data_IF_162502538157
#
_entry.id   IF_162502538157
#
_cell.length_a   1.000
_cell.length_b   1.000
_cell.length_c   1.000
_cell.angle_alpha   90.00
_cell.angle_beta   90.00
_cell.angle_gamma   90.00
#
_symmetry.space_group_name_H-M   'P 1'
#
loop_
_entity.id
_entity.type
_entity.pdbx_description
1 polymer ?
#
# COMPACT_ATOMS: atom_id res chain seq x y z
N UNK A 1 -10.21 -12.71 -8.59
CA UNK A 1 -9.19 -14.05 -7.91
C UNK A 1 -8.11 -12.89 -7.27
N UNK A 2 -7.43 -13.42 -6.37
CA UNK A 2 -6.98 -12.69 -4.95
C UNK A 2 -5.17 -13.04 -5.83
N UNK A 3 -4.27 -12.43 -5.44
CA UNK A 3 -2.83 -12.09 -5.90
C UNK A 3 -2.27 -12.99 -5.27
N UNK A 4 -1.81 -13.85 -6.05
CA UNK A 4 -0.62 -15.16 -5.21
C UNK A 4 0.69 -13.82 -4.16
N UNK A 5 0.63 -14.51 -3.14
CA UNK A 5 1.35 -14.21 -2.11
C UNK A 5 3.17 -13.94 -2.70
N UNK A 6 3.35 -14.30 -3.49
CA UNK A 6 4.41 -14.73 -3.65
C UNK A 6 4.86 -13.31 -4.78
N UNK A 7 3.86 -12.83 -5.40
CA UNK A 7 4.15 -11.74 -6.34
C UNK A 7 3.63 -10.15 -5.27
N UNK A 8 3.93 -10.30 -4.28
CA UNK A 8 3.67 -9.30 -3.38
C UNK A 8 5.00 -7.88 -3.57
N UNK A 9 5.87 -8.17 -3.33
CA UNK A 9 7.30 -7.45 -3.74
C UNK A 9 7.00 -6.92 -4.65
N UNK A 10 7.12 -7.72 -6.22
CA UNK A 10 6.29 -7.25 -7.43
C UNK A 10 5.68 -6.40 -7.71
N UNK A 11 4.30 -6.37 -7.11
CA UNK A 11 2.90 -5.50 -7.13
C UNK A 11 3.39 -4.12 -6.26
N UNK A 12 4.34 -4.28 -4.91
CA UNK A 12 4.70 -2.90 -4.07
C UNK A 12 5.47 -2.37 -5.34
N UNK A 13 6.50 -2.54 -6.12
CA UNK A 13 6.91 -1.86 -7.50
C UNK A 13 6.73 -1.75 -8.32
N UNK A 14 5.39 -2.26 -8.65
CA UNK A 14 4.57 -1.85 -9.69
C UNK A 14 3.79 -0.58 -9.28
N UNK A 15 3.37 -0.37 -8.21
CA UNK A 15 2.81 0.31 -7.37
C UNK A 15 3.81 1.83 -7.35
N UNK A 16 5.16 1.38 -7.03
CA UNK A 16 5.98 2.43 -6.44
C UNK A 16 6.20 3.25 -7.61
N UNK A 17 6.66 2.79 -9.09
CA UNK A 17 6.65 3.83 -10.28
C UNK A 17 5.34 4.37 -10.74
N UNK A 18 4.49 4.44 -10.20
CA UNK A 18 3.35 5.24 -10.49
C UNK A 18 3.27 6.37 -9.49
N UNK A 19 3.81 7.26 -8.83
CA UNK A 19 3.85 8.23 -8.01
C UNK A 19 2.58 9.01 -7.89
N UNK A 20 1.47 9.04 -9.05
CA UNK A 20 0.17 9.57 -9.66
C UNK A 20 -0.47 8.54 -8.51
N UNK A 21 -0.27 7.72 -7.84
CA UNK A 21 -1.40 6.26 -7.09
C UNK A 21 -1.11 6.97 -5.47
N UNK A 22 -0.14 7.77 -5.14
CA UNK A 22 -0.01 7.75 -3.90
C UNK A 22 0.63 9.32 -3.22
N UNK A 23 0.95 10.18 -3.93
CA UNK A 23 1.24 11.47 -4.15
C UNK A 23 0.32 12.82 -4.15
N UNK A 24 -1.02 12.47 -3.69
CA UNK A 24 -1.99 12.76 -3.65
C UNK A 24 -3.12 13.91 -4.61
N UNK A 25 -3.14 13.50 -5.63
CA UNK A 25 -4.02 13.43 -6.99
C UNK A 25 -4.64 12.39 -7.54
N UNK A 26 -5.77 11.98 -6.74
CA UNK A 26 -6.89 11.49 -7.57
C UNK A 26 -7.31 12.10 -8.94
N UNK A 27 -6.43 11.58 -9.74
CA UNK A 27 -6.46 11.87 -11.00
C UNK A 27 -7.13 10.93 -12.34
N UNK A 28 -7.01 11.22 -13.33
CA UNK A 28 -6.96 10.40 -14.39
C UNK A 28 -5.87 9.57 -14.61
N UNK A 29 -4.96 9.77 -14.35
CA UNK A 29 -3.31 9.50 -14.99
C UNK A 29 -3.41 7.89 -13.57
N UNK A 30 -4.39 8.39 -12.21
CA UNK A 30 -3.79 7.30 -11.44
C UNK A 30 -5.10 6.03 -11.94
N UNK A 31 -6.04 6.62 -12.28
CA UNK A 31 -7.00 5.43 -12.86
C UNK A 31 -6.50 5.00 -13.97
N UNK A 32 -5.27 5.13 -14.91
CA UNK A 32 -5.08 4.12 -15.74
C UNK A 32 -3.71 3.74 -15.17
N UNK A 33 -3.09 3.82 -14.42
CA UNK A 33 -2.03 3.21 -13.79
C UNK A 33 -2.54 2.28 -13.08
N UNK A 34 -3.95 2.63 -12.45
CA UNK A 34 -4.65 1.25 -11.36
C UNK A 34 -5.49 0.13 -12.98
N UNK A 35 -5.31 0.48 -13.86
CA UNK A 35 -5.32 -0.07 -15.05
C UNK A 35 -4.40 -1.30 -15.02
N UNK A 36 -3.15 -0.55 -15.87
CA UNK A 36 -1.61 -0.91 -16.38
C UNK A 36 -1.48 -2.24 -15.44
N UNK A 37 -1.64 -1.60 -13.79
CA UNK A 37 -1.64 -2.93 -12.46
C UNK A 37 -2.17 -3.93 -12.49
N UNK A 38 -3.44 -3.44 -12.59
CA UNK A 38 -4.57 -4.46 -12.56
C UNK A 38 -4.46 -5.72 -13.93
N UNK A 39 -3.87 -5.32 -14.84
CA UNK A 39 -3.62 -5.88 -15.80
C UNK A 39 -2.56 -6.74 -16.14
N UNK A 40 -1.54 -6.10 -15.24
CA UNK A 40 0.03 -6.70 -14.95
C UNK A 40 -0.32 -8.53 -14.22
N UNK A 41 -1.45 -8.17 -13.35
CA UNK A 41 -1.55 -9.64 -12.05
C UNK A 41 -2.33 -9.73 -12.61
N UNK A 42 -3.39 -9.69 -13.82
CA UNK A 42 -4.42 -10.71 -13.90
C UNK A 42 -5.69 -10.20 -13.00
N UNK A 43 -5.75 -9.27 -12.76
CA UNK A 43 -6.61 -9.40 -11.17
C UNK A 43 -7.85 -7.76 -11.64
N UNK A 44 -8.74 -7.58 -10.91
CA UNK A 44 -9.62 -6.28 -10.94
C UNK A 44 -8.75 -4.88 -10.87
N UNK A 45 -9.12 -4.29 -11.06
CA UNK A 45 -8.63 -2.52 -10.58
C UNK A 45 -9.29 -2.68 -9.23
N UNK A 46 -10.16 -3.09 -8.76
CA UNK A 46 -11.27 -2.49 -7.40
C UNK A 46 -10.23 -4.03 -6.72
N UNK A 47 -10.12 -5.24 -7.09
CA UNK A 47 -8.68 -5.99 -6.24
C UNK A 47 -7.58 -5.40 -5.53
N UNK A 48 -6.97 -4.52 -6.90
CA UNK A 48 -5.87 -4.02 -6.88
C UNK A 48 -5.72 -3.39 -5.28
N UNK A 49 -7.11 -2.02 -5.77
CA UNK A 49 -6.78 -0.71 -4.85
C UNK A 49 -7.33 -1.17 -3.41
N UNK A 50 -7.45 -2.55 -3.08
CA UNK A 50 -8.37 -3.12 -2.07
C UNK A 50 -6.89 -3.84 -1.26
N UNK A 51 -6.12 -4.29 -2.10
CA UNK A 51 -5.13 -5.03 -1.34
C UNK A 51 -3.64 -3.92 -1.28
N UNK A 52 -3.51 -2.93 -2.21
CA UNK A 52 -3.21 -1.49 -2.16
C UNK A 52 -3.47 -0.99 -0.23
N UNK A 53 -4.62 -0.56 -0.62
CA UNK A 53 -5.17 -0.25 1.01
C UNK A 53 -4.86 -0.95 2.01
N UNK A 54 -5.24 -2.10 2.03
CA UNK A 54 -4.54 -3.24 3.14
C UNK A 54 -2.81 -3.11 3.43
N UNK A 55 -2.01 -3.00 2.56
CA UNK A 55 -0.80 -2.50 2.69
C UNK A 55 -0.13 -1.04 3.14
N UNK A 56 -1.01 0.08 2.87
CA UNK A 56 -0.80 1.50 3.21
C UNK A 56 -1.82 1.04 4.88
N UNK A 57 -2.44 0.32 5.38
CA UNK A 57 -3.32 0.67 6.86
C UNK A 57 -1.56 -0.75 7.31
N UNK A 58 -1.10 -1.59 6.54
CA UNK A 58 -0.18 -2.49 7.79
C UNK A 58 1.46 -1.56 7.66
N UNK A 59 1.32 -0.44 6.36
CA UNK A 59 2.34 0.58 6.89
C UNK A 59 2.32 1.44 8.12
N UNK A 60 0.75 1.93 8.20
CA UNK A 60 0.34 2.90 9.16
C UNK A 60 0.67 1.78 10.62
N UNK A 61 0.01 1.17 10.67
CA UNK A 61 0.63 0.23 11.81
C UNK A 61 1.71 -0.37 12.99
N UNK A 62 2.56 -0.25 11.18
CA UNK A 62 4.44 -0.71 12.11
C UNK A 62 4.72 0.79 12.53
N UNK A 63 4.22 1.92 12.43
CA UNK A 63 4.47 3.07 13.07
C UNK A 63 3.47 3.93 13.98
N UNK A 64 2.97 3.39 14.99
CA UNK A 64 1.44 3.30 15.91
C UNK A 64 2.30 4.98 16.40
N UNK A 65 3.41 5.88 16.76
CA UNK A 65 3.98 6.35 17.32
C UNK A 65 4.01 8.02 16.53
N UNK A 66 3.96 7.51 15.32
CA UNK A 66 3.97 8.71 14.06
C UNK A 66 2.70 9.32 13.92
N UNK A 67 2.65 10.69 13.99
CA UNK A 67 1.43 10.95 13.49
C UNK A 67 1.29 11.02 11.72
N UNK A 68 -0.37 11.18 11.17
CA UNK A 68 -0.72 10.66 10.35
C UNK A 68 0.12 11.44 9.09
N UNK A 69 0.23 13.38 9.41
CA UNK A 69 1.62 14.19 8.42
C UNK A 69 2.44 13.29 7.75
N UNK A 70 3.25 12.46 8.46
CA UNK A 70 4.84 11.76 8.36
C UNK A 70 4.28 10.58 7.22
N UNK A 71 3.37 10.40 6.56
CA UNK A 71 2.84 9.55 5.61
C UNK A 71 1.96 10.14 4.47
N UNK A 72 2.58 9.39 3.14
CA UNK A 72 2.21 10.04 1.84
C UNK A 72 0.15 9.75 1.65
N UNK A 73 0.34 8.79 2.12
CA UNK A 73 -0.94 7.88 1.65
C UNK A 73 -1.81 7.59 3.06
N UNK A 74 -2.78 7.72 3.77
CA UNK A 74 -3.75 7.51 4.80
C UNK A 74 -4.90 6.58 3.78
N UNK A 75 -5.09 5.29 4.53
CA UNK A 75 -5.93 4.22 4.60
C UNK A 75 -7.14 4.71 4.77
N UNK A 76 -8.29 4.46 4.02
CA UNK A 76 -9.67 5.11 4.77
C UNK A 76 -9.91 4.05 5.94
N UNK A 77 -11.06 5.06 7.01
CA UNK A 77 -11.11 4.28 8.41
C UNK A 77 -11.27 3.05 8.46
N UNK A 78 -11.03 2.10 9.37
CA UNK A 78 -10.81 1.09 9.84
C UNK A 78 -11.95 -0.01 9.49
N UNK A 79 -11.98 -0.71 9.13
CA UNK A 79 -12.76 -1.99 9.35
C UNK A 79 -12.72 -2.52 10.56
N UNK A 80 -14.02 -2.40 11.52
CA UNK A 80 -14.17 -2.89 12.89
C UNK A 80 -13.61 -4.19 12.98
N UNK A 81 -13.64 -4.80 11.96
CA UNK A 81 -12.66 -6.15 12.10
C UNK A 81 -11.42 -6.70 12.69
N UNK A 82 -10.42 -5.69 12.02
CA UNK A 82 -9.40 -5.70 12.72
C UNK A 82 -9.22 -5.60 13.78
N UNK A 83 -8.64 -6.39 14.69
CA UNK A 83 -8.49 -6.91 15.93
C UNK A 83 -7.29 -6.91 16.42
N UNK A 84 -6.41 -7.16 17.74
CA UNK A 84 -5.04 -6.87 18.45
C UNK A 84 -4.05 -8.07 17.47
N UNK A 85 -5.07 -9.46 17.04
CA UNK A 85 -3.97 -10.00 16.03
C UNK A 85 -3.34 -9.68 14.43
N UNK A 86 -4.39 -8.95 14.16
CA UNK A 86 -4.36 -8.21 12.92
C UNK A 86 -3.12 -7.08 13.19
N UNK A 87 -3.15 -6.85 14.24
CA UNK A 87 -2.02 -5.50 14.49
C UNK A 87 -0.57 -6.52 14.58
N UNK A 88 -0.66 -7.53 15.41
CA UNK A 88 0.25 -8.34 15.93
C UNK A 88 1.13 -9.13 14.08
N UNK A 89 0.23 -9.11 13.57
CA UNK A 89 0.53 -10.01 11.90
C UNK A 89 0.91 -8.70 11.39
N UNK A 90 0.58 -7.47 11.17
CA UNK A 90 0.66 -6.21 10.67
C UNK A 90 2.35 -6.18 10.68
N UNK A 91 2.56 -6.06 13.06
CA UNK A 91 4.17 -5.45 12.68
C UNK A 91 5.24 -7.11 12.44
N UNK A 92 4.36 -8.12 12.36
CA UNK A 92 5.38 -9.52 12.08
C UNK A 92 5.98 -8.94 10.54
N UNK A 93 4.82 -8.66 9.69
CA UNK A 93 5.11 -8.99 8.55
C UNK A 93 5.90 -7.30 8.14
N UNK A 94 5.79 -6.46 9.01
CA UNK A 94 6.66 -5.15 8.93
C UNK A 94 8.01 -5.42 8.51
N UNK A 95 9.05 -6.56 9.44
CA UNK A 95 10.05 -6.87 9.62
C UNK A 95 10.39 -7.70 7.75
N UNK A 96 9.30 -7.97 7.21
CA UNK A 96 9.41 -8.37 5.61
C UNK A 96 9.48 -7.09 4.32
N UNK A 97 8.61 -6.23 5.07
CA UNK A 97 7.85 -5.04 4.32
C UNK A 97 8.48 -3.81 4.20
N UNK A 98 9.64 -3.84 5.40
CA UNK A 98 10.16 -2.25 6.09
C UNK A 98 10.50 -1.38 4.67
N UNK A 99 11.81 -2.60 3.79
CA UNK A 99 12.58 -1.96 2.63
C UNK A 99 11.41 -1.26 1.72
N UNK A 100 10.33 -2.15 1.46
CA UNK A 100 9.95 -1.98 0.22
C UNK A 100 8.43 -1.00 0.52
N UNK A 101 8.72 -0.86 1.70
CA UNK A 101 6.86 0.43 1.89
C UNK A 101 7.95 1.81 2.57
N UNK A 102 8.99 1.72 2.42
CA UNK A 102 9.72 3.06 3.20
C UNK A 102 9.47 4.12 2.53
N UNK A 103 9.22 4.28 0.65
CA UNK A 103 8.93 5.31 -0.07
C UNK A 103 7.83 6.18 -0.05
N UNK A 104 7.03 5.72 1.28
CA UNK A 104 5.42 6.23 1.39
C UNK A 104 5.46 6.96 2.74
N UNK A 105 6.71 7.45 3.29
CA UNK A 105 7.67 8.42 3.97
C UNK A 105 7.37 9.82 3.32
N UNK A 106 6.81 11.02 3.72
CA UNK A 106 7.27 12.31 2.94
C UNK A 106 8.86 12.90 2.85
N UNK A 107 9.40 12.11 3.78
CA UNK A 107 10.93 12.82 3.58
C UNK A 107 12.00 11.46 3.69
N UNK A 108 11.62 10.67 2.24
CA UNK A 108 12.18 9.63 1.86
C UNK A 108 12.55 10.17 0.33
N UNK A 109 13.52 10.55 -0.22
CA UNK A 109 13.87 10.56 -1.40
C UNK A 109 14.30 9.88 -2.38
N UNK A 110 13.20 9.40 -3.22
CA UNK A 110 13.55 7.99 -3.87
C UNK A 110 14.71 8.85 -5.15
N UNK A 111 15.55 8.11 -5.04
CA UNK A 111 16.51 8.17 -6.24
C UNK A 111 16.29 7.11 -7.46
#
# INVERSE_FOLDING_TARGET
>A
MTLHHELLPDFVEAVRIHPEIYDGHFSKDSDKAWNVIADLFEITVNDAKKQWYELVRIHRYMYLEMPDEAFKVIAPQEDPRWAIATRQTAITLAHFLQNDLKFLFKNEVVF
#
